data_IF_959038295318
#
_entry.id   IF_959038295318
#
_cell.length_a   1.000
_cell.length_b   1.000
_cell.length_c   1.000
_cell.angle_alpha   90.00
_cell.angle_beta   90.00
_cell.angle_gamma   90.00
#
_symmetry.space_group_name_H-M   'P 1'
#
loop_
_entity.id
_entity.type
_entity.pdbx_description
1 polymer ?
#
# COMPACT_ATOMS: atom_id res chain seq x y z
N UNK A 1 10.08 -5.77 -8.95
CA UNK A 1 9.12 -5.94 -8.57
C UNK A 1 8.12 -5.04 -8.62
N UNK A 2 7.13 -5.10 -9.17
CA UNK A 2 5.68 -4.24 -9.42
C UNK A 2 5.17 -3.26 -8.00
N UNK A 3 5.30 -2.32 -7.60
CA UNK A 3 5.59 -1.84 -6.20
C UNK A 3 4.16 -1.06 -6.64
N UNK A 4 2.96 -1.62 -5.85
CA UNK A 4 1.02 -0.89 -6.14
C UNK A 4 1.11 0.43 -5.59
N UNK A 5 0.37 1.55 -6.52
CA UNK A 5 0.51 2.44 -6.21
C UNK A 5 -1.28 2.51 -5.31
N UNK A 6 -1.87 2.05 -5.81
CA UNK A 6 -3.51 2.19 -5.78
C UNK A 6 -4.28 0.81 -5.38
N UNK A 7 -5.15 0.89 -4.18
CA UNK A 7 -5.72 -0.30 -3.66
C UNK A 7 -7.20 0.15 -3.66
N UNK A 8 -8.19 -0.58 -3.96
CA UNK A 8 -9.05 0.16 -3.96
C UNK A 8 -10.29 -1.59 -3.04
N UNK A 9 -10.95 -0.81 -2.16
CA UNK A 9 -12.07 -1.38 -1.51
C UNK A 9 -12.92 -2.06 -2.20
N UNK A 10 -13.41 -3.31 -1.95
CA UNK A 10 -15.19 -3.43 -2.29
C UNK A 10 -15.79 -4.45 -1.85
N UNK A 11 -16.56 -3.25 -0.90
CA UNK A 11 -17.79 -4.60 0.39
C UNK A 11 -18.06 -6.32 -0.42
N UNK A 12 -17.54 -7.02 0.35
CA UNK A 12 -17.47 -8.45 -0.17
C UNK A 12 -18.89 -8.91 -0.11
N UNK A 13 -20.08 -8.07 0.48
CA UNK A 13 -21.69 -8.42 0.12
C UNK A 13 -21.83 -7.74 -1.03
N UNK A 14 -21.13 -7.25 -1.82
CA UNK A 14 -21.56 -6.65 -3.15
C UNK A 14 -20.70 -7.17 -4.58
N UNK A 15 -21.02 -8.71 -4.71
CA UNK A 15 -20.45 -9.47 -5.67
C UNK A 15 -20.39 -8.72 -7.04
N UNK A 16 -21.20 -8.19 -7.39
CA UNK A 16 -21.25 -7.38 -8.84
C UNK A 16 -20.73 -6.14 -8.90
N UNK A 17 -20.01 -5.46 -8.16
CA UNK A 17 -18.67 -4.64 -8.19
C UNK A 17 -17.60 -5.26 -8.32
N UNK A 18 -17.02 -6.27 -7.74
CA UNK A 18 -15.76 -6.98 -7.95
C UNK A 18 -15.17 -7.11 -9.42
N UNK A 19 -16.02 -7.08 -10.43
CA UNK A 19 -15.45 -7.04 -12.13
C UNK A 19 -15.00 -5.84 -12.37
N UNK A 20 -15.60 -5.06 -11.69
CA UNK A 20 -16.18 -3.34 -11.80
C UNK A 20 -15.06 -2.81 -10.87
N UNK A 21 -14.70 -3.32 -9.94
CA UNK A 21 -13.36 -2.95 -9.36
C UNK A 21 -11.85 -3.61 -9.90
N UNK A 22 -12.03 -5.00 -10.58
CA UNK A 22 -10.56 -5.16 -10.98
C UNK A 22 -10.52 -4.25 -12.08
N UNK A 23 -11.63 -4.21 -13.16
CA UNK A 23 -11.43 -3.08 -14.33
C UNK A 23 -10.94 -1.89 -14.04
N UNK A 24 -10.98 -1.16 -12.48
CA UNK A 24 -10.62 0.23 -12.51
C UNK A 24 -9.61 0.93 -12.51
N UNK A 25 -8.47 0.55 -12.87
CA UNK A 25 -7.51 0.65 -12.63
C UNK A 25 -6.80 0.77 -11.62
N UNK A 26 -7.23 0.12 -10.72
CA UNK A 26 -6.76 -0.34 -9.41
C UNK A 26 -5.40 -1.31 -9.41
N UNK A 27 -4.09 -0.87 -8.46
CA UNK A 27 -3.30 -2.28 -8.84
C UNK A 27 -3.65 -3.64 -8.39
N UNK A 28 -4.32 -3.02 -6.62
CA UNK A 28 -5.00 -4.24 -6.09
C UNK A 28 -6.04 -3.51 -5.76
N UNK A 29 -7.05 -5.17 -5.57
CA UNK A 29 -8.77 -5.14 -5.36
C UNK A 29 -8.48 -5.92 -3.86
N UNK A 30 -9.24 -4.95 -3.09
CA UNK A 30 -9.33 -5.78 -1.29
C UNK A 30 -10.74 -6.06 -1.37
N UNK A 31 -11.26 -7.20 -1.53
CA UNK A 31 -12.76 -7.61 -0.81
C UNK A 31 -12.55 -7.71 0.16
N UNK A 32 -13.32 -6.61 0.49
CA UNK A 32 -13.43 -6.59 2.66
C UNK A 32 -14.66 -7.34 3.36
N UNK A 33 -14.06 -8.19 4.00
CA UNK A 33 -15.57 -9.09 5.01
C UNK A 33 -15.70 -8.12 6.03
N UNK A 34 -14.74 -7.10 6.83
CA UNK A 34 -14.91 -7.34 7.42
C UNK A 34 -15.43 -5.68 7.81
N UNK A 35 -15.20 -4.22 8.07
CA UNK A 35 -16.50 -3.36 8.63
C UNK A 35 -16.98 -2.87 7.73
N UNK A 36 -16.69 -3.12 6.27
CA UNK A 36 -17.99 -2.86 5.50
C UNK A 36 -19.35 -3.53 5.29
N UNK A 37 -18.63 -4.54 5.72
CA UNK A 37 -20.01 -5.73 6.18
C UNK A 37 -20.63 -5.88 7.13
N UNK A 38 -21.99 -5.71 7.16
CA UNK A 38 -22.50 -5.59 8.65
C UNK A 38 -22.40 -7.38 9.28
N UNK A 39 -22.41 -7.38 10.26
CA UNK A 39 -22.42 -8.95 11.07
C UNK A 39 -23.12 -10.01 10.18
N UNK A 40 -24.71 -9.58 9.90
CA UNK A 40 -25.71 -10.49 9.32
C UNK A 40 -25.45 -10.70 7.76
N UNK A 41 -24.40 -10.35 6.99
CA UNK A 41 -24.22 -10.63 6.12
C UNK A 41 -22.48 -11.18 5.87
N UNK A 42 -21.54 -11.54 6.49
CA UNK A 42 -20.65 -11.56 6.88
C UNK A 42 -20.30 -12.82 5.67
N UNK A 43 -21.34 -14.15 6.33
CA UNK A 43 -21.03 -15.66 5.45
C UNK A 43 -21.38 -15.29 4.49
N UNK A 44 -22.25 -14.42 3.34
CA UNK A 44 -22.93 -14.38 2.54
C UNK A 44 -21.71 -13.89 1.71
N UNK A 45 -20.58 -12.54 2.60
CA UNK A 45 -19.54 -11.77 1.79
C UNK A 45 -18.41 -12.90 1.78
N UNK A 46 -18.28 -14.12 2.64
CA UNK A 46 -17.04 -15.03 2.55
C UNK A 46 -17.29 -15.55 1.21
N UNK A 47 -19.32 -16.19 1.15
CA UNK A 47 -19.29 -16.64 0.34
C UNK A 47 -19.08 -16.74 -1.27
N UNK A 48 -19.52 -15.24 -1.67
CA UNK A 48 -19.25 -14.24 -2.61
C UNK A 48 -17.67 -14.69 -2.90
N UNK A 49 -16.61 -13.97 -1.85
CA UNK A 49 -15.36 -14.04 -2.17
C UNK A 49 -14.55 -14.97 -2.93
N UNK A 50 -15.02 -16.32 -2.14
CA UNK A 50 -14.99 -17.21 -2.72
C UNK A 50 -14.91 -18.04 -3.64
N UNK A 51 -16.52 -17.53 -4.35
CA UNK A 51 -16.80 -17.90 -5.51
C UNK A 51 -16.07 -17.26 -6.97
N UNK A 52 -15.82 -15.22 -5.98
CA UNK A 52 -14.78 -14.82 -7.27
C UNK A 52 -13.65 -15.09 -7.44
N UNK A 53 -12.55 -15.63 -6.69
CA UNK A 53 -11.54 -16.05 -6.66
C UNK A 53 -11.52 -17.33 -6.77
N UNK A 54 -12.33 -18.36 -6.98
CA UNK A 54 -12.22 -19.68 -7.49
C UNK A 54 -12.40 -19.51 -9.09
N UNK A 55 -13.38 -18.26 -9.81
CA UNK A 55 -13.70 -18.37 -11.41
C UNK A 55 -12.27 -16.91 -11.84
N UNK A 56 -11.88 -16.22 -11.26
CA UNK A 56 -11.51 -15.15 -11.23
C UNK A 56 -10.40 -15.58 -12.66
N UNK A 57 -9.94 -14.28 -13.52
CA UNK A 57 -8.88 -14.46 -14.99
C UNK A 57 -7.93 -13.45 -14.66
N UNK A 58 -8.24 -12.61 -14.42
CA UNK A 58 -8.05 -10.99 -14.52
C UNK A 58 -6.59 -11.05 -14.15
N UNK A 59 -5.73 -9.83 -14.44
CA UNK A 59 -4.11 -9.70 -14.30
C UNK A 59 -4.03 -9.06 -12.65
N UNK A 60 -5.63 -8.19 -12.64
CA UNK A 60 -5.44 -7.53 -11.18
C UNK A 60 -4.91 -8.10 -9.97
N UNK A 61 -3.95 -7.55 -9.06
CA UNK A 61 -3.96 -8.20 -7.74
C UNK A 61 -5.34 -8.28 -6.64
N UNK A 62 -5.55 -9.54 -6.26
CA UNK A 62 -6.85 -9.31 -5.37
C UNK A 62 -6.19 -9.96 -4.10
N UNK A 63 -6.52 -9.16 -3.11
CA UNK A 63 -6.56 -9.43 -1.61
C UNK A 63 -7.74 -9.65 -1.13
N UNK A 64 -8.36 -10.10 0.49
CA UNK A 64 -9.03 -10.38 0.85
C UNK A 64 -8.73 -9.39 2.53
N UNK A 65 -9.27 -8.64 3.12
CA UNK A 65 -9.30 -8.56 4.10
C UNK A 65 -10.67 -9.35 5.23
N UNK A 66 -9.84 -9.97 5.73
CA UNK A 66 -10.71 -11.28 6.50
C UNK A 66 -11.00 -10.18 8.22
N UNK A 67 -12.17 -11.23 8.57
CA UNK A 67 -12.48 -10.57 10.09
C UNK A 67 -11.17 -10.71 10.61
N UNK A 68 -11.31 -10.47 11.83
CA UNK A 68 -10.07 -10.69 13.37
C UNK A 68 -9.95 -12.00 13.48
N UNK A 69 -8.75 -12.29 13.40
CA UNK A 69 -8.39 -13.72 13.69
C UNK A 69 -8.55 -14.12 15.13
N UNK A 70 -8.51 -13.32 16.08
CA UNK A 70 -9.21 -13.66 17.35
C UNK A 70 -11.02 -13.90 17.45
N UNK A 71 -11.59 -13.26 16.64
CA UNK A 71 -12.96 -14.25 16.36
C UNK A 71 -12.70 -15.20 15.47
N UNK A 72 -14.05 -16.74 15.83
CA UNK A 72 -14.38 -17.68 14.94
C UNK A 72 -14.47 -17.26 13.73
N UNK A 73 -14.96 -16.08 13.03
CA UNK A 73 -14.88 -15.35 11.65
C UNK A 73 -13.72 -15.20 11.16
N UNK A 74 -12.77 -14.98 11.51
CA UNK A 74 -11.39 -15.04 11.23
C UNK A 74 -11.23 -16.00 10.32
N UNK A 75 -10.97 -17.27 11.13
CA UNK A 75 -10.07 -18.15 10.85
C UNK A 75 -11.50 -19.04 10.03
N UNK A 76 -13.12 -19.18 10.39
CA UNK A 76 -14.11 -19.60 8.98
C UNK A 76 -13.54 -18.81 7.29
N UNK A 77 -13.22 -17.79 7.58
CA UNK A 77 -13.01 -16.74 6.47
C UNK A 77 -11.60 -17.26 5.94
N UNK A 78 -10.42 -17.53 6.28
CA UNK A 78 -9.39 -18.04 6.50
C UNK A 78 -9.31 -19.48 5.67
N UNK A 79 -9.93 -20.00 6.49
CA UNK A 79 -10.24 -21.73 6.23
C UNK A 79 -11.12 -21.69 4.41
N UNK A 80 -11.79 -20.98 4.14
CA UNK A 80 -12.84 -20.67 3.00
C UNK A 80 -11.78 -20.72 2.04
N UNK A 81 -10.60 -19.28 2.12
CA UNK A 81 -10.08 -18.69 1.19
C UNK A 81 -8.60 -18.81 1.07
N UNK A 82 -7.83 -19.78 2.19
CA UNK A 82 -6.78 -19.64 1.67
C UNK A 82 -6.11 -21.04 1.43
N UNK A 83 -6.88 -21.70 0.60
CA UNK A 83 -6.16 -22.50 -0.89
C UNK A 83 -6.57 -21.82 -2.12
N UNK A 84 -7.44 -21.08 -2.18
CA UNK A 84 -7.89 -20.53 -3.87
C UNK A 84 -6.70 -19.77 -4.20
N UNK A 85 -6.53 -20.45 -5.61
CA UNK A 85 -5.54 -19.81 -6.51
C UNK A 85 -5.84 -18.42 -6.79
N UNK A 86 -6.71 -17.53 -6.78
CA UNK A 86 -7.51 -16.42 -6.96
C UNK A 86 -7.00 -15.34 -5.90
N UNK A 87 -6.59 -16.34 -5.01
CA UNK A 87 -5.93 -15.64 -3.41
C UNK A 87 -4.95 -14.85 -3.70
N UNK A 88 -4.17 -13.76 -3.70
CA UNK A 88 -2.93 -12.93 -3.81
C UNK A 88 -2.62 -13.06 -2.24
N UNK A 89 -2.84 -12.51 -1.42
CA UNK A 89 -2.89 -12.03 0.16
C UNK A 89 -3.70 -11.95 0.79
N UNK A 90 -4.38 -12.44 2.03
CA UNK A 90 -5.22 -12.01 3.09
C UNK A 90 -4.41 -10.37 3.81
N UNK A 91 -5.51 -9.64 3.68
CA UNK A 91 -5.41 -9.15 4.84
C UNK A 91 -6.04 -8.62 6.38
N UNK A 92 -4.80 -9.06 7.27
CA UNK A 92 -5.09 -9.15 9.08
C UNK A 92 -5.52 -7.89 8.99
N UNK A 93 -6.85 -7.51 9.77
CA UNK A 93 -6.93 -6.75 10.57
C UNK A 93 -6.03 -6.97 12.01
N UNK A 94 -5.93 -6.28 13.11
CA UNK A 94 -6.34 -6.18 14.54
C UNK A 94 -4.71 -7.18 14.51
N UNK A 95 -3.27 -6.66 13.91
CA UNK A 95 -2.51 -7.54 13.84
C UNK A 95 -1.48 -6.72 15.11
N UNK A 96 -1.52 -7.76 16.65
CA UNK A 96 -0.65 -6.88 17.38
C UNK A 96 0.80 -7.62 17.87
N UNK A 97 0.66 -8.75 17.51
CA UNK A 97 2.32 -9.72 17.74
C UNK A 97 2.84 -10.53 16.33
N UNK A 98 3.70 -10.80 16.28
CA UNK A 98 4.05 -11.73 14.74
C UNK A 98 3.25 -13.09 15.63
N UNK A 99 3.68 -13.48 16.65
CA UNK A 99 2.78 -15.01 16.82
C UNK A 99 1.66 -15.29 16.52
N UNK A 100 0.58 -14.05 16.00
CA UNK A 100 -0.28 -14.74 15.59
C UNK A 100 -0.52 -14.82 13.52
N UNK A 101 0.50 -14.63 13.25
CA UNK A 101 1.13 -15.01 11.86
C UNK A 101 1.09 -16.45 11.31
N UNK A 102 1.98 -17.05 13.06
CA UNK A 102 2.75 -18.64 12.37
C UNK A 102 1.51 -19.44 11.53
N UNK A 103 2.02 -20.00 10.98
CA UNK A 103 0.96 -20.84 10.63
C UNK A 103 -0.23 -21.04 9.70
N UNK A 104 -0.50 -19.69 9.05
CA UNK A 104 -1.05 -19.39 8.19
C UNK A 104 -0.64 -19.61 6.80
N UNK A 105 -1.54 -20.59 6.25
CA UNK A 105 -1.59 -21.08 4.72
C UNK A 105 -1.51 -20.07 3.97
N UNK A 106 -1.73 -18.89 3.68
CA UNK A 106 -1.54 -17.85 2.95
C UNK A 106 -0.29 -16.66 3.55
N UNK A 107 -0.19 -15.89 2.41
CA UNK A 107 0.88 -14.93 2.82
C UNK A 107 -0.35 -13.44 2.99
N UNK A 108 0.40 -12.66 4.13
CA UNK A 108 -0.58 -12.02 5.38
C UNK A 108 0.13 -10.33 4.53
N UNK A 109 -1.07 -9.62 4.65
CA UNK A 109 -0.95 -7.98 4.75
C UNK A 109 -1.18 -7.89 6.00
N UNK A 110 -0.77 -7.20 7.24
CA UNK A 110 -0.72 -6.80 8.06
C UNK A 110 -1.28 -5.20 8.38
N UNK A 111 -2.19 -5.55 9.24
CA UNK A 111 -3.04 -4.11 9.35
C UNK A 111 -2.68 -3.64 11.38
N UNK A 112 -1.84 -3.17 11.25
CA UNK A 112 -1.17 -1.85 12.39
C UNK A 112 -2.31 -1.06 13.02
N UNK A 113 -2.87 -1.29 13.79
CA UNK A 113 -4.11 -0.21 14.03
C UNK A 113 -4.58 -0.35 15.48
N UNK A 114 -3.82 -0.68 16.40
CA UNK A 114 -3.61 -0.75 18.02
C UNK A 114 -2.36 -0.35 18.20
N UNK A 115 -2.40 0.20 19.79
CA UNK A 115 -1.05 0.75 19.75
C UNK A 115 0.19 -0.52 19.93
N UNK A 116 -0.72 -1.79 21.00
CA UNK A 116 0.38 -2.65 20.77
C UNK A 116 0.87 -3.20 19.04
N UNK A 117 0.18 -3.24 18.27
CA UNK A 117 0.50 -3.21 16.59
C UNK A 117 1.58 -2.37 16.50
N UNK A 118 1.53 -1.33 16.93
CA UNK A 118 2.95 0.14 16.56
C UNK A 118 3.68 -0.63 17.40
N UNK A 119 4.06 -0.56 18.64
CA UNK A 119 4.94 -1.26 19.38
C UNK A 119 5.49 -2.46 18.73
N UNK A 120 5.01 -3.41 18.29
CA UNK A 120 5.30 -4.60 17.67
C UNK A 120 5.53 -4.73 16.01
N UNK A 121 5.33 -3.40 15.65
CA UNK A 121 5.42 -3.23 14.15
C UNK A 121 6.69 -3.93 13.33
N UNK A 122 8.33 -4.02 14.17
CA UNK A 122 9.29 -4.55 13.80
C UNK A 122 9.17 -5.77 13.38
N UNK A 123 8.83 -6.57 15.00
CA UNK A 123 9.06 -8.18 14.77
C UNK A 123 7.33 -8.37 13.80
N UNK A 124 6.33 -7.78 13.36
CA UNK A 124 5.46 -8.10 12.67
C UNK A 124 6.06 -8.36 11.38
N UNK A 125 6.43 -7.01 11.01
CA UNK A 125 7.13 -6.58 9.15
C UNK A 125 8.50 -7.90 9.02
N UNK A 126 8.83 -8.64 10.25
CA UNK A 126 10.00 -9.33 10.01
C UNK A 126 9.39 -10.74 9.95
N UNK A 127 8.29 -10.76 9.92
CA UNK A 127 7.84 -12.48 10.14
C UNK A 127 7.38 -12.58 8.95
N UNK A 128 8.16 -13.96 8.14
CA UNK A 128 8.36 -14.76 6.55
C UNK A 128 7.16 -14.74 5.93
N UNK A 129 5.90 -14.31 6.73
CA UNK A 129 4.23 -15.11 6.14
C UNK A 129 3.80 -13.81 6.16
N UNK A 130 4.71 -12.63 6.53
CA UNK A 130 4.20 -10.91 5.90
C UNK A 130 4.74 -10.12 4.72
N UNK A 131 3.87 -9.87 3.12
CA UNK A 131 4.57 -9.82 2.55
C UNK A 131 4.37 -8.00 2.51
N UNK A 132 3.81 -7.16 3.66
CA UNK A 132 3.47 -5.99 3.78
C UNK A 132 2.37 -5.85 5.09
N UNK A 133 3.01 -4.04 5.27
CA UNK A 133 2.51 -3.68 6.64
C UNK A 133 1.24 -2.64 6.02
N UNK A 134 0.18 -2.43 6.92
CA UNK A 134 -0.29 -0.75 6.81
C UNK A 134 -1.00 -0.19 7.91
N UNK A 135 -1.27 0.77 8.18
CA UNK A 135 -1.53 1.35 9.18
C UNK A 135 -3.41 1.48 9.08
N UNK A 136 -4.08 1.27 9.88
CA UNK A 136 -5.29 1.48 10.39
C UNK A 136 -5.62 2.68 11.13
N UNK A 137 -5.31 4.23 10.37
CA UNK A 137 -5.15 5.18 11.30
C UNK A 137 -6.58 5.96 11.57
N UNK A 138 -7.39 5.63 11.20
CA UNK A 138 -8.91 5.89 12.18
C UNK A 138 -8.88 4.96 13.45
N UNK A 139 -8.45 3.59 13.82
CA UNK A 139 -8.25 2.69 14.93
C UNK A 139 -7.50 3.68 15.86
N UNK A 140 -6.67 3.93 15.33
CA UNK A 140 -5.15 4.28 16.18
C UNK A 140 -5.32 5.41 16.73
N UNK A 141 -6.53 6.40 16.01
CA UNK A 141 -6.55 7.87 16.59
C UNK A 141 -7.29 8.01 17.28
N UNK A 142 -8.64 6.82 17.40
CA UNK A 142 -9.87 6.50 18.18
C UNK A 142 -9.20 6.28 19.70
N UNK A 143 -8.73 5.17 19.08
CA UNK A 143 -7.36 4.08 20.62
C UNK A 143 -7.10 5.47 21.45
N UNK A 144 -5.93 6.21 20.90
CA UNK A 144 -4.94 6.99 21.31
C UNK A 144 -5.51 8.57 21.25
N UNK A 145 -6.87 8.36 21.29
CA UNK A 145 -7.11 10.00 21.15
C UNK A 145 -6.35 11.06 20.34
N UNK A 146 -5.77 10.50 18.84
CA UNK A 146 -5.13 11.68 18.58
C UNK A 146 -6.17 11.93 17.72
N UNK A 147 -5.63 14.09 17.76
CA UNK A 147 -6.44 14.79 16.61
C UNK A 147 -5.52 15.50 15.80
N UNK A 148 -3.85 15.39 16.50
CA UNK A 148 -2.81 16.15 15.82
C UNK A 148 -2.12 15.43 14.79
N UNK A 149 -2.11 15.71 13.09
CA UNK A 149 -1.38 15.43 12.49
C UNK A 149 0.11 14.98 12.28
N UNK A 150 0.67 15.66 13.21
CA UNK A 150 2.21 15.31 13.44
C UNK A 150 2.72 13.99 14.28
N UNK A 151 1.84 13.64 15.40
CA UNK A 151 1.59 12.98 16.05
C UNK A 151 0.87 11.57 15.08
N UNK A 152 0.40 11.34 14.62
CA UNK A 152 -0.22 10.59 13.69
C UNK A 152 1.19 10.52 12.18
N UNK A 153 1.91 11.43 11.87
CA UNK A 153 3.23 11.06 11.39
C UNK A 153 3.91 10.66 12.14
N UNK A 154 4.27 10.20 13.37
CA UNK A 154 5.52 9.93 13.98
C UNK A 154 5.22 8.57 13.81
N UNK A 155 3.79 7.86 14.15
CA UNK A 155 3.33 6.40 14.13
C UNK A 155 3.52 5.93 13.07
N UNK A 156 3.57 6.62 11.65
CA UNK A 156 3.41 6.48 10.24
C UNK A 156 4.95 6.04 9.96
N UNK A 157 6.19 7.05 10.26
CA UNK A 157 7.46 6.47 10.60
C UNK A 157 7.78 5.75 11.13
N UNK A 158 7.29 5.05 12.33
CA UNK A 158 7.59 4.02 12.82
C UNK A 158 7.20 2.51 11.72
N UNK A 159 5.90 2.66 11.17
CA UNK A 159 5.85 1.69 9.98
C UNK A 159 6.93 1.83 9.20
N UNK A 160 6.93 2.86 8.49
CA UNK A 160 7.71 2.76 7.35
C UNK A 160 9.15 2.43 7.94
N UNK A 161 9.40 2.88 9.02
CA UNK A 161 11.07 2.15 9.23
C UNK A 161 10.90 0.64 9.49
N UNK A 162 9.75 -0.34 9.91
CA UNK A 162 9.84 -1.49 10.41
C UNK A 162 10.00 -1.95 9.16
N UNK A 163 9.07 -1.84 8.04
CA UNK A 163 8.96 -2.46 6.99
C UNK A 163 10.19 -2.39 6.04
N UNK A 164 10.63 -0.68 5.67
CA UNK A 164 12.11 -0.70 5.43
C UNK A 164 13.26 -1.55 6.12
N UNK A 165 13.32 -2.06 7.31
CA UNK A 165 14.44 -2.74 7.47
C UNK A 165 14.25 -4.49 7.71
N UNK A 166 12.54 -4.88 7.22
CA UNK A 166 12.73 -5.86 6.96
C UNK A 166 12.55 -6.15 5.43
N UNK A 167 12.87 -5.38 4.71
CA UNK A 167 12.68 -5.36 3.17
C UNK A 167 11.19 -5.38 2.55
N UNK A 168 10.49 -5.00 3.08
CA UNK A 168 9.08 -5.36 2.69
C UNK A 168 8.99 -3.91 1.92
N UNK A 169 8.07 -3.93 1.08
CA UNK A 169 7.95 -3.05 -0.28
C UNK A 169 6.81 -1.73 0.90
N UNK A 170 6.97 -0.29 0.41
CA UNK A 170 6.83 0.68 1.11
C UNK A 170 5.30 0.57 1.40
N UNK A 171 4.97 1.42 3.01
CA UNK A 171 3.81 1.30 3.29
C UNK A 171 2.50 1.99 2.49
N UNK A 172 1.58 1.85 2.43
CA UNK A 172 0.67 2.70 1.63
C UNK A 172 -0.19 3.67 2.51
N UNK A 173 -0.39 4.70 2.40
CA UNK A 173 -1.25 5.54 3.22
C UNK A 173 -2.95 4.81 3.51
N UNK A 174 -3.67 4.91 4.57
CA UNK A 174 -4.83 4.69 4.77
C UNK A 174 -6.05 5.40 3.88
N UNK A 175 -7.12 5.10 3.55
CA UNK A 175 -7.77 5.61 3.32
C UNK A 175 -8.57 7.39 3.29
N UNK A 176 -8.44 7.40 2.39
CA UNK A 176 -9.39 9.07 2.89
C UNK A 176 -10.68 9.32 2.27
N UNK A 177 -11.59 9.82 3.10
CA UNK A 177 -12.63 9.48 3.62
C UNK A 177 -13.77 10.01 2.40
N UNK A 178 -13.55 11.18 2.35
CA UNK A 178 -13.90 12.23 1.73
C UNK A 178 -13.34 12.50 0.39
N UNK A 179 -14.52 11.55 -0.75
CA UNK A 179 -15.07 10.91 -2.07
C UNK A 179 -14.95 12.21 -2.81
N UNK A 180 -15.22 12.98 -2.61
CA UNK A 180 -15.57 14.41 -3.32
C UNK A 180 -14.27 15.49 -3.12
N UNK A 181 -13.30 14.95 -2.11
CA UNK A 181 -12.53 16.37 -2.42
C UNK A 181 -11.28 15.88 -2.96
N UNK A 182 -11.16 15.89 -4.00
CA UNK A 182 -9.83 15.44 -5.08
C UNK A 182 -8.65 16.31 -4.60
N UNK A 183 -8.81 17.44 -4.05
CA UNK A 183 -7.90 18.44 -4.03
C UNK A 183 -7.60 18.48 -2.57
N UNK A 184 -8.14 17.52 -1.46
CA UNK A 184 -7.70 17.50 0.09
C UNK A 184 -6.99 16.03 0.04
N UNK A 185 -7.32 15.27 -0.90
CA UNK A 185 -6.85 13.66 -0.91
C UNK A 185 -5.12 13.59 -1.63
N UNK A 186 -5.38 14.63 -3.04
CA UNK A 186 -3.90 15.18 -3.71
C UNK A 186 -2.90 15.96 -2.83
N UNK A 187 -3.37 16.58 -1.81
CA UNK A 187 -2.31 17.40 -1.10
C UNK A 187 -1.99 16.40 -0.03
N UNK A 188 -2.82 15.44 0.88
CA UNK A 188 -3.06 14.51 1.59
C UNK A 188 -1.69 13.18 0.62
N UNK A 189 -1.85 12.92 -0.11
CA UNK A 189 -0.95 12.36 -0.90
C UNK A 189 0.38 12.30 -0.62
N UNK A 190 0.35 13.59 -1.21
CA UNK A 190 1.86 14.69 -1.31
C UNK A 190 2.64 14.74 -0.29
N UNK A 191 2.26 14.96 1.03
CA UNK A 191 2.61 14.78 2.75
C UNK A 191 2.85 13.58 2.89
N UNK A 192 2.18 12.15 2.75
CA UNK A 192 1.93 11.29 3.09
C UNK A 192 3.56 10.35 2.20
N UNK A 193 3.70 10.90 1.04
CA UNK A 193 4.74 11.13 0.21
C UNK A 193 6.25 11.36 0.78
N UNK A 194 6.15 12.81 1.41
CA UNK A 194 7.36 13.48 1.73
C UNK A 194 8.30 12.81 3.25
N UNK A 195 7.37 11.86 3.52
CA UNK A 195 7.55 11.64 4.78
C UNK A 195 7.42 9.44 4.64
N UNK A 196 7.88 9.32 3.42
CA UNK A 196 7.98 8.11 2.97
C UNK A 196 7.30 6.95 2.99
N UNK A 197 5.76 7.17 3.19
CA UNK A 197 4.23 6.49 2.73
C UNK A 197 4.48 6.39 0.97
N UNK A 198 3.88 5.28 0.63
CA UNK A 198 3.67 5.13 -1.03
C UNK A 198 2.84 4.58 -1.50
N UNK A 199 1.97 5.24 -2.52
CA UNK A 199 0.80 4.53 -2.58
C UNK A 199 -0.74 4.98 -1.61
N UNK A 200 -1.95 4.88 -1.64
CA UNK A 200 -3.03 4.86 -0.96
C UNK A 200 -3.81 3.71 -1.07
N UNK A 201 -4.87 3.53 -0.38
CA UNK A 201 -5.73 2.73 -0.17
C UNK A 201 -7.02 3.53 -0.29
N UNK A 202 -8.02 3.13 -1.74
CA UNK A 202 -9.16 4.36 -2.23
C UNK A 202 -10.23 3.33 -1.66
N UNK A 203 -11.50 4.10 -1.20
CA UNK A 203 -12.76 3.38 -1.27
C UNK A 203 -13.73 3.55 -2.52
N UNK A 204 -13.34 4.40 -3.08
CA UNK A 204 -14.37 4.74 -4.61
C UNK A 204 -13.21 4.93 -5.88
N UNK A 205 -13.21 4.24 -6.79
CA UNK A 205 -12.60 4.38 -8.31
C UNK A 205 -12.18 5.75 -8.75
N UNK A 206 -13.40 7.13 -8.08
CA UNK A 206 -13.02 7.64 -8.67
C UNK A 206 -11.48 8.66 -8.08
N UNK A 207 -10.64 7.89 -6.99
CA UNK A 207 -9.48 8.47 -6.25
C UNK A 207 -8.62 7.87 -6.99
N UNK A 208 -8.72 6.81 -7.77
CA UNK A 208 -7.26 5.76 -8.59
C UNK A 208 -6.68 7.29 -9.45
N UNK A 209 -7.41 7.46 -9.77
CA UNK A 209 -6.49 8.77 -11.43
C UNK A 209 -5.64 9.61 -10.40
N UNK A 210 -6.49 10.48 -9.20
CA UNK A 210 -5.93 11.32 -8.07
C UNK A 210 -4.85 11.02 -7.19
N UNK A 211 -4.70 9.53 -7.20
CA UNK A 211 -3.64 9.12 -6.20
C UNK A 211 -2.81 8.40 -7.35
N UNK A 212 -2.84 8.24 -8.17
CA UNK A 212 -1.83 8.18 -9.21
C UNK A 212 -1.06 9.09 -9.23
N UNK A 213 -1.30 10.40 -9.97
CA UNK A 213 -1.11 11.45 -10.20
C UNK A 213 -0.17 12.13 -9.32
N UNK A 214 -0.74 11.92 -7.88
CA UNK A 214 -0.09 12.40 -6.69
C UNK A 214 0.99 11.97 -6.52
N UNK A 215 1.29 10.63 -6.70
CA UNK A 215 2.57 9.75 -6.23
C UNK A 215 3.48 9.76 -7.64
N UNK A 216 2.92 10.02 -8.71
CA UNK A 216 4.00 10.45 -9.93
C UNK A 216 4.54 11.13 -9.71
N UNK A 217 6.16 11.28 -10.33
CA UNK A 217 7.39 12.24 -10.09
C UNK A 217 6.51 13.65 -11.02
N UNK A 218 6.72 14.77 -10.42
CA UNK A 218 6.90 16.18 -11.51
C UNK A 218 7.63 15.95 -12.28
N UNK A 219 7.51 16.91 -13.30
CA UNK A 219 8.14 17.20 -14.53
C UNK A 219 9.72 17.83 -13.99
N UNK A 220 9.37 18.56 -13.16
CA UNK A 220 10.93 18.78 -12.62
C UNK A 220 11.62 17.98 -11.65
N UNK A 221 10.78 17.04 -10.98
CA UNK A 221 11.28 15.92 -10.32
C UNK A 221 12.45 15.41 -11.14
N UNK A 222 11.95 14.90 -12.25
CA UNK A 222 12.08 13.96 -13.77
C UNK A 222 13.41 14.62 -14.30
N UNK A 223 13.37 16.01 -14.66
CA UNK A 223 14.12 16.64 -15.03
C UNK A 223 15.46 16.73 -14.10
N UNK A 224 15.44 16.73 -13.27
CA UNK A 224 16.52 16.86 -12.16
C UNK A 224 16.72 15.68 -11.73
N UNK A 225 16.08 14.64 -12.16
CA UNK A 225 16.55 13.16 -11.69
C UNK A 225 17.66 12.89 -12.83
N UNK A 226 17.12 13.01 -14.28
CA UNK A 226 18.01 12.74 -15.54
C UNK A 226 19.21 13.76 -15.23
N UNK A 227 19.41 14.88 -14.92
CA UNK A 227 20.64 15.90 -14.88
C UNK A 227 21.58 14.98 -13.86
N UNK A 228 20.85 14.41 -12.29
CA UNK A 228 22.04 14.08 -12.07
C UNK A 228 22.23 12.67 -12.41
N UNK A 229 21.54 11.99 -13.00
CA UNK A 229 21.93 10.88 -13.96
C UNK A 229 23.01 11.01 -14.66
N UNK A 230 22.72 11.61 -15.88
CA UNK A 230 23.55 12.24 -16.69
C UNK A 230 24.78 12.81 -15.88
N UNK A 231 24.98 13.42 -14.83
CA UNK A 231 26.35 13.58 -14.56
C UNK A 231 27.25 12.44 -13.95
N UNK A 232 26.70 11.91 -13.54
CA UNK A 232 27.02 10.44 -12.90
C UNK A 232 27.84 9.89 -13.67
N UNK A 233 27.50 9.73 -14.88
CA UNK A 233 27.43 8.74 -15.99
C UNK A 233 28.81 9.45 -16.49
N UNK A 234 28.73 10.79 -16.72
CA UNK A 234 29.92 11.60 -17.27
C UNK A 234 31.01 11.35 -16.43
N UNK A 235 31.05 11.57 -14.79
CA UNK A 235 32.23 11.50 -13.90
C UNK A 235 32.59 9.71 -14.42
N UNK A 236 31.72 8.96 -13.76
CA UNK A 236 32.46 7.19 -13.85
C UNK A 236 33.26 6.82 -15.51
N UNK A 237 32.74 7.91 -16.49
CA UNK A 237 33.28 7.71 -17.40
C UNK A 237 34.86 8.61 -17.61
N UNK A 238 34.78 9.40 -17.07
CA UNK A 238 35.95 10.11 -16.46
C UNK A 238 36.67 9.55 -15.30
N UNK A 239 36.26 8.16 -14.63
CA UNK A 239 37.23 7.84 -13.31
C UNK A 239 37.02 8.68 -12.43
N UNK A 240 35.69 9.57 -12.02
CA UNK A 240 35.72 10.15 -10.89
C UNK A 240 34.40 9.35 -10.09
N UNK A 241 34.50 9.36 -9.21
CA UNK A 241 33.71 8.33 -7.98
C UNK A 241 32.45 9.84 -7.40
N UNK A 242 32.53 11.03 -8.23
CA UNK A 242 31.81 11.74 -7.05
C UNK A 242 31.90 13.07 -8.00
N UNK A 243 30.93 13.62 -8.40
CA UNK A 243 30.82 14.83 -9.48
C UNK A 243 30.12 15.93 -8.51
N UNK A 244 30.38 17.70 -9.04
CA UNK A 244 29.58 18.81 -8.45
C UNK A 244 28.63 18.71 -9.82
N UNK A 245 27.76 19.02 -9.59
CA UNK A 245 26.33 19.68 -11.00
C UNK A 245 27.17 20.96 -10.62
N UNK A 246 26.37 21.82 -12.16
CA UNK A 246 26.74 23.10 -12.61
C UNK A 246 26.57 24.06 -11.10
N UNK A 247 25.36 23.97 -10.74
CA UNK A 247 24.78 24.40 -9.36
C UNK A 247 25.28 24.13 -8.08
N UNK A 248 26.99 23.87 -8.00
CA UNK A 248 27.47 23.86 -7.24
C UNK A 248 26.99 22.76 -6.00
N UNK A 249 25.78 21.56 -5.92
CA UNK A 249 25.55 20.48 -5.65
C UNK A 249 26.63 19.20 -5.83
N UNK A 250 26.70 18.92 -4.75
CA UNK A 250 27.76 17.21 -4.52
C UNK A 250 26.72 16.09 -4.97
N UNK A 251 27.14 14.99 -5.71
CA UNK A 251 26.37 14.04 -6.05
C UNK A 251 26.93 12.65 -5.85
N UNK A 252 26.64 12.17 -5.19
CA UNK A 252 27.07 10.82 -4.75
C UNK A 252 26.35 9.37 -5.12
N UNK A 253 26.22 8.26 -4.67
CA UNK A 253 26.11 7.61 -5.16
C UNK A 253 24.29 7.19 -4.53
N UNK A 254 23.99 7.93 -3.57
CA UNK A 254 22.99 7.56 -2.91
C UNK A 254 21.72 8.76 -3.70
N UNK A 255 22.62 9.99 -3.93
CA UNK A 255 21.77 10.96 -4.82
C UNK A 255 21.54 10.31 -6.06
N UNK A 256 22.20 9.20 -6.71
CA UNK A 256 22.04 8.80 -8.07
C UNK A 256 20.84 7.94 -7.97
N UNK A 257 21.38 6.21 -6.94
CA UNK A 257 20.44 5.69 -6.61
C UNK A 257 18.70 6.39 -6.50
N UNK A 258 18.81 7.10 -5.67
CA UNK A 258 17.63 8.16 -5.62
C UNK A 258 16.92 8.67 -6.98
N UNK A 259 17.87 9.37 -7.62
CA UNK A 259 17.32 9.98 -8.88
C UNK A 259 17.07 8.65 -10.57
N UNK A 260 17.63 7.18 -10.04
CA UNK A 260 17.14 6.71 -10.68
C UNK A 260 15.84 5.86 -10.28
N UNK A 261 15.61 5.68 -9.06
CA UNK A 261 14.33 5.06 -8.58
C UNK A 261 13.10 6.27 -8.98
N UNK A 262 13.53 7.56 -9.20
CA UNK A 262 12.42 8.46 -9.86
C UNK A 262 12.09 8.25 -11.20
N UNK A 263 13.21 8.31 -11.90
CA UNK A 263 13.23 7.55 -13.45
C UNK A 263 12.22 6.84 -13.79
N UNK A 264 12.85 5.95 -13.19
CA UNK A 264 11.89 4.06 -13.18
C UNK A 264 10.14 4.69 -12.38
N UNK A 265 9.87 5.35 -11.87
CA UNK A 265 8.71 5.48 -11.41
C UNK A 265 7.76 6.53 -12.18
N UNK A 266 8.36 7.14 -12.77
CA UNK A 266 7.82 8.32 -14.04
C UNK A 266 7.94 7.62 -14.92
N UNK A 267 8.59 6.47 -15.53
CA UNK A 267 8.61 5.51 -16.59
C UNK A 267 6.87 4.63 -16.57
N UNK A 268 7.16 4.24 -15.23
CA UNK A 268 6.14 3.10 -15.05
C UNK A 268 4.71 3.85 -14.70
N UNK A 269 4.77 5.07 -14.05
CA UNK A 269 3.35 5.77 -14.07
C UNK A 269 3.20 6.80 -15.06
N UNK A 270 3.97 6.83 -15.95
CA UNK A 270 3.42 7.39 -17.38
C UNK A 270 1.93 6.72 -17.71
N UNK A 271 1.34 7.78 -18.28
CA UNK A 271 -0.10 7.38 -18.67
C UNK A 271 0.24 6.68 -19.81
N UNK A 272 -0.86 5.57 -19.83
CA UNK A 272 -0.55 4.86 -21.07
C UNK A 272 -1.47 5.73 -21.70
N UNK A 273 -0.74 6.11 -23.25
CA UNK A 273 -1.53 6.13 -24.26
C UNK A 273 -2.01 5.90 -25.37
N UNK A 274 -3.28 6.20 -25.04
CA UNK A 274 -4.68 5.08 -25.67
C UNK A 274 -4.70 5.95 -26.94
N UNK A 275 -3.70 5.37 -27.73
CA UNK A 275 -3.74 5.18 -28.67
C UNK A 275 -4.95 4.29 -29.79
#
# INVERSE_FOLDING_TARGET
MNIPVTWLYVPGDRPERFDKAAASGADVVIIDLEDAVVPARKDEARANAAAYLARRTGSAEVHVRINDLASGRGRDDLAALGGLAGLDAVRLPKVESAGVLDGLPVKAYALLESAAGIVAAHTIAAHPGVVGVALGEQDLAAELSITDESAMNHLRLQVVLAAAAAGLPPVPMSVYPDVQDEAGLAASCRAGRAIGLFGRTAIHPRQIPVIRRAFSPTREETDRATEIVQAAEEAERAGAGAVALPDGRFVDAPIVARARRTLALAERLAPEDFS
#
